data_IF_101328938813
#
_entry.id   IF_101328938813
#
_cell.length_a   1.000
_cell.length_b   1.000
_cell.length_c   1.000
_cell.angle_alpha   90.00
_cell.angle_beta   90.00
_cell.angle_gamma   90.00
#
_symmetry.space_group_name_H-M   'P 1'
#
loop_
_entity.id
_entity.type
_entity.pdbx_description
1 polymer ?
#
# COMPACT_ATOMS: atom_id res chain seq x y z
N UNK A 1 -15.55 10.24 -28.72
CA UNK A 1 -15.18 10.46 -27.50
C UNK A 1 -13.55 10.04 -27.54
N UNK A 2 -12.96 10.66 -26.95
CA UNK A 2 -11.66 10.84 -26.35
C UNK A 2 -11.21 10.22 -25.06
N UNK A 3 -10.63 9.11 -24.84
CA UNK A 3 -10.47 8.50 -23.52
C UNK A 3 -9.25 9.33 -23.40
N UNK A 4 -8.90 8.77 -22.03
CA UNK A 4 -7.20 9.25 -20.86
C UNK A 4 -6.93 8.19 -20.97
N UNK A 5 -5.48 8.53 -21.00
CA UNK A 5 -4.68 7.39 -21.00
C UNK A 5 -3.11 7.69 -19.62
N UNK A 6 -2.95 6.62 -18.82
CA UNK A 6 -2.07 7.34 -18.03
C UNK A 6 -0.98 6.44 -18.52
N UNK A 7 0.39 7.85 -18.58
CA UNK A 7 1.61 7.67 -19.01
C UNK A 7 2.13 7.00 -18.17
N UNK A 8 3.63 7.14 -18.74
CA UNK A 8 4.60 5.84 -17.90
C UNK A 8 5.10 6.63 -16.78
N UNK A 9 5.06 7.62 -15.88
CA UNK A 9 5.38 8.53 -14.75
C UNK A 9 3.67 7.77 -13.65
N UNK A 10 2.72 8.44 -14.43
CA UNK A 10 1.47 7.99 -13.84
C UNK A 10 1.23 6.49 -13.22
N UNK A 11 1.76 5.71 -14.12
CA UNK A 11 1.72 3.97 -13.88
C UNK A 11 3.15 3.84 -12.84
N UNK A 12 4.38 4.46 -12.57
CA UNK A 12 5.14 4.00 -11.44
C UNK A 12 4.56 4.84 -10.33
N UNK A 13 3.98 6.29 -10.25
CA UNK A 13 3.43 6.62 -8.96
C UNK A 13 1.84 5.68 -8.56
N UNK A 14 1.49 5.33 -9.35
CA UNK A 14 0.29 4.18 -8.90
C UNK A 14 0.87 3.51 -8.55
N UNK A 15 1.51 2.25 -9.07
CA UNK A 15 2.55 1.07 -8.56
C UNK A 15 2.53 1.45 -6.81
N UNK A 16 3.63 2.62 -7.27
CA UNK A 16 4.37 2.89 -5.98
C UNK A 16 3.21 3.21 -4.53
N UNK A 17 2.17 3.87 -5.10
CA UNK A 17 0.79 4.54 -4.01
C UNK A 17 0.06 3.16 -3.81
N UNK A 18 0.05 2.39 -4.40
CA UNK A 18 -0.83 0.83 -4.17
C UNK A 18 0.26 0.07 -2.82
N UNK A 19 1.71 0.20 -3.65
CA UNK A 19 3.01 -0.23 -2.46
C UNK A 19 2.57 0.00 -1.09
N UNK A 20 2.39 1.79 -1.32
CA UNK A 20 2.50 1.87 0.09
C UNK A 20 0.91 1.42 0.80
N UNK A 21 -0.47 1.65 0.27
CA UNK A 21 -1.93 1.31 0.74
C UNK A 21 -1.25 0.01 1.22
N UNK A 22 -0.89 -1.14 0.65
CA UNK A 22 -0.96 -2.50 0.89
C UNK A 22 -0.26 -2.69 2.12
N UNK A 23 1.05 -2.24 2.28
CA UNK A 23 1.71 -2.40 3.34
C UNK A 23 1.23 -1.80 4.75
N UNK A 24 0.82 -0.41 4.29
CA UNK A 24 -0.11 -0.24 5.48
C UNK A 24 -0.66 -0.69 5.86
N UNK A 25 -2.09 -1.20 5.56
CA UNK A 25 -3.38 -1.89 6.06
C UNK A 25 -2.75 -3.54 6.24
N UNK A 26 -1.36 -3.87 5.85
CA UNK A 26 -1.26 -5.08 6.07
C UNK A 26 -0.64 -5.12 7.90
N UNK A 27 0.00 -3.76 8.12
CA UNK A 27 0.61 -3.54 9.16
C UNK A 27 -0.45 -3.28 10.19
N UNK A 28 -1.94 -2.33 9.81
CA UNK A 28 -2.81 -1.73 10.55
C UNK A 28 -3.20 -3.17 11.53
N UNK A 29 -3.53 -4.11 10.26
CA UNK A 29 -4.83 -5.36 10.27
C UNK A 29 -3.69 -6.28 11.21
N UNK A 30 -2.94 -6.82 10.82
CA UNK A 30 -1.93 -8.06 11.30
C UNK A 30 -1.48 -7.56 12.53
N UNK A 31 -0.67 -6.56 12.62
CA UNK A 31 0.10 -6.40 13.30
C UNK A 31 -0.41 -5.56 14.75
N UNK A 32 -1.47 -4.75 14.36
CA UNK A 32 -2.10 -3.44 15.38
C UNK A 32 -3.44 -4.40 15.46
N UNK A 33 -4.01 -5.32 14.97
CA UNK A 33 -5.24 -5.80 14.91
C UNK A 33 -6.76 -5.24 14.75
N UNK A 34 -6.40 -4.11 14.00
CA UNK A 34 -7.57 -3.41 13.06
C UNK A 34 -8.50 -4.31 12.35
N UNK A 35 -9.84 -4.44 12.29
CA UNK A 35 -10.71 -4.85 11.02
C UNK A 35 -10.42 -4.70 10.31
N UNK A 36 -10.17 -5.18 8.92
CA UNK A 36 -9.95 -5.25 7.61
C UNK A 36 -10.51 -3.75 6.59
N UNK A 37 -11.80 -3.68 6.89
CA UNK A 37 -12.21 -2.58 6.15
C UNK A 37 -11.72 -1.33 6.79
N UNK A 38 -11.45 -0.88 8.22
CA UNK A 38 -11.01 -0.16 8.98
C UNK A 38 -9.57 0.00 8.73
N UNK A 39 -9.01 -1.11 8.75
CA UNK A 39 -7.12 -1.21 8.30
C UNK A 39 -7.10 -0.37 6.74
N UNK A 40 -7.85 -0.90 5.98
CA UNK A 40 -7.89 -0.14 4.39
C UNK A 40 -8.52 1.67 4.78
N UNK A 41 -9.11 1.69 5.12
CA UNK A 41 -9.57 3.03 5.68
C UNK A 41 -8.50 4.04 6.17
N UNK A 42 -8.10 3.82 6.79
CA UNK A 42 -6.69 4.31 7.67
C UNK A 42 -5.44 4.64 6.78
N UNK A 43 -5.12 3.20 5.71
CA UNK A 43 -4.27 3.26 4.84
C UNK A 43 -4.35 4.32 3.74
N UNK A 44 -5.65 4.20 3.26
CA UNK A 44 -5.91 5.40 2.22
C UNK A 44 -6.20 6.75 2.81
N UNK A 45 -6.02 6.67 3.96
CA UNK A 45 -5.61 8.23 4.36
C UNK A 45 -4.27 8.42 4.70
N UNK A 46 -3.61 7.34 4.59
CA UNK A 46 -1.66 7.58 5.53
C UNK A 46 -1.07 7.22 4.26
N UNK A 47 -1.64 6.61 2.72
CA UNK A 47 -0.78 6.55 2.17
C UNK A 47 0.03 7.60 1.36
N UNK A 48 -0.63 8.60 1.31
CA UNK A 48 -0.26 10.69 0.59
C UNK A 48 0.71 10.62 1.74
N UNK A 49 1.01 10.58 3.08
CA UNK A 49 2.10 11.06 3.83
C UNK A 49 3.58 10.17 4.42
N UNK A 50 2.53 8.78 4.94
CA UNK A 50 3.30 8.07 5.10
C UNK A 50 4.82 7.96 4.21
N UNK A 51 6.39 8.37 4.72
CA UNK A 51 7.97 8.16 4.43
C UNK A 51 7.85 7.14 3.81
N UNK A 52 8.72 7.01 2.56
CA UNK A 52 9.40 5.76 2.18
C UNK A 52 10.12 4.84 3.30
N UNK A 53 11.04 5.97 4.02
CA UNK A 53 11.65 4.85 5.49
C UNK A 53 10.52 4.04 6.33
N UNK A 54 9.57 4.94 6.18
CA UNK A 54 7.95 4.01 7.49
C UNK A 54 7.73 3.20 6.85
N UNK A 55 7.12 3.31 5.50
CA UNK A 55 6.58 2.09 5.17
C UNK A 55 7.50 0.87 4.76
N UNK A 56 8.86 1.03 4.16
CA UNK A 56 9.54 0.04 4.42
C UNK A 56 9.68 -0.66 6.08
N UNK A 57 10.29 0.13 6.96
CA UNK A 57 10.15 -0.30 8.13
C UNK A 57 8.59 -1.13 8.68
N UNK A 58 7.30 -0.70 8.16
CA UNK A 58 6.52 -1.63 8.54
C UNK A 58 6.18 -2.57 7.52
N UNK A 59 6.71 -3.06 6.70
CA UNK A 59 7.01 -4.05 5.76
C UNK A 59 7.90 -4.47 6.06
N UNK A 60 8.90 -4.42 6.39
CA UNK A 60 10.08 -5.52 8.02
C UNK A 60 9.28 -6.31 8.49
N UNK A 61 8.61 -5.08 9.69
CA UNK A 61 7.83 -6.15 11.03
C UNK A 61 6.66 -6.59 10.85
N UNK A 62 6.00 -6.20 9.20
CA UNK A 62 5.12 -7.23 9.08
C UNK A 62 5.34 -8.61 8.29
N UNK A 63 6.99 -8.52 8.16
CA UNK A 63 7.14 -9.99 8.04
C UNK A 63 7.70 -10.21 6.40
N UNK A 64 7.50 -9.07 6.03
CA UNK A 64 7.59 -9.05 3.82
C UNK A 64 7.17 -9.49 3.43
N UNK A 65 5.24 -9.28 3.64
CA UNK A 65 4.50 -10.02 2.84
C UNK A 65 4.45 -9.99 1.51
N UNK A 66 4.02 -10.72 0.68
CA UNK A 66 3.87 -10.29 -0.94
C UNK A 66 2.38 -10.40 -1.04
N UNK A 67 1.16 -10.63 -0.02
CA UNK A 67 -0.23 -10.13 -0.60
C UNK A 67 0.03 -9.29 0.94
N UNK A 68 -1.05 -8.47 0.44
CA UNK A 68 -1.87 -8.04 1.75
C UNK A 68 -3.25 -8.61 2.19
N UNK A 69 -3.99 -8.27 2.97
CA UNK A 69 -4.89 -8.71 4.38
C UNK A 69 -6.47 -9.08 3.12
N UNK A 70 -6.23 -8.15 2.02
CA UNK A 70 -7.75 -8.76 0.79
C UNK A 70 -6.89 -9.77 -0.15
N UNK A 71 -5.94 -10.07 -0.04
CA UNK A 71 -5.15 -11.40 -0.71
C UNK A 71 -4.22 -10.63 -2.31
N UNK A 72 -4.75 -9.68 -2.32
CA UNK A 72 -3.87 -8.61 -3.58
C UNK A 72 -2.45 -8.65 -3.60
N UNK A 73 -1.72 -8.61 -4.58
CA UNK A 73 -0.06 -8.77 -4.80
C UNK A 73 0.63 -7.46 -3.90
N UNK A 74 1.34 -7.58 -3.17
CA UNK A 74 1.71 -6.13 -2.89
C UNK A 74 3.35 -5.72 -4.21
N UNK A 75 2.91 -4.80 -4.95
CA UNK A 75 4.15 -4.35 -5.84
C UNK A 75 5.40 -4.24 -5.50
N UNK A 76 6.64 -4.43 -6.45
CA UNK A 76 7.94 -4.91 -5.84
C UNK A 76 8.12 -3.22 -5.52
N UNK A 77 9.51 -3.27 -5.41
CA UNK A 77 10.40 -1.76 -5.75
C UNK A 77 10.37 -1.53 -6.95
N UNK A 78 10.15 -0.33 -7.51
CA UNK A 78 10.46 0.16 -8.87
C UNK A 78 11.55 0.67 -9.06
#
# INVERSE_FOLDING_TARGET
NKGFAIGEGGRAYCRHLIRKHRILETYLCRVLGLPLEKACEEAHNLQYHASEELVERLCEVSGNPSRCPHGLEIPGRV
#
